data_IF_207273307843
#
_entry.id   IF_207273307843
#
_cell.length_a   1.000
_cell.length_b   1.000
_cell.length_c   1.000
_cell.angle_alpha   90.00
_cell.angle_beta   90.00
_cell.angle_gamma   90.00
#
_symmetry.space_group_name_H-M   'P 1'
#
loop_
_entity.id
_entity.type
_entity.pdbx_description
1 polymer ?
#
# COMPACT_ATOMS: atom_id res chain seq x y z
N UNK A 1 -11.78 -17.57 15.72
CA UNK A 1 -10.90 -16.93 16.28
C UNK A 1 -10.66 -15.43 16.49
N UNK A 2 -10.34 -14.66 17.16
CA UNK A 2 -10.29 -13.06 16.86
C UNK A 2 -9.33 -12.67 16.03
N UNK A 3 -9.46 -12.14 14.76
CA UNK A 3 -8.19 -11.56 13.89
C UNK A 3 -8.56 -10.40 13.54
N UNK A 4 -8.76 -9.35 15.06
CA UNK A 4 -8.58 -7.93 15.33
C UNK A 4 -7.80 -7.58 15.51
N UNK A 5 -6.87 -6.52 14.45
CA UNK A 5 -5.83 -5.57 14.90
C UNK A 5 -6.01 -4.40 15.23
N UNK A 6 -5.76 -3.99 16.42
CA UNK A 6 -5.38 -2.24 17.18
C UNK A 6 -4.23 -1.99 16.06
N UNK A 7 -4.69 -0.95 15.16
CA UNK A 7 -3.21 -0.05 14.71
C UNK A 7 -3.29 1.70 14.61
N UNK A 8 -3.01 2.28 15.13
CA UNK A 8 -2.68 3.45 14.95
C UNK A 8 -3.47 4.23 15.74
N UNK A 9 -4.38 3.48 17.16
CA UNK A 9 -5.67 3.80 17.36
C UNK A 9 -6.59 3.04 16.61
N UNK A 10 -6.86 2.72 15.70
CA UNK A 10 -8.14 2.55 14.65
C UNK A 10 -7.87 0.39 15.24
N UNK A 11 -9.08 0.22 15.39
CA UNK A 11 -9.60 -1.62 15.59
C UNK A 11 -10.12 -1.89 13.88
N UNK A 12 -9.15 -2.61 13.63
CA UNK A 12 -9.64 -3.27 12.19
C UNK A 12 -10.07 -4.97 12.63
N UNK A 13 -11.25 -5.45 11.99
CA UNK A 13 -11.66 -6.42 11.96
C UNK A 13 -10.94 -8.09 11.81
N UNK A 14 -9.26 -7.42 11.15
CA UNK A 14 -8.66 -8.51 10.55
C UNK A 14 -7.55 -8.09 10.25
N UNK A 15 -6.15 -8.36 9.75
CA UNK A 15 -4.92 -7.94 8.82
C UNK A 15 -5.11 -7.62 7.58
N UNK A 16 -6.05 -8.24 7.04
CA UNK A 16 -6.37 -8.30 5.10
C UNK A 16 -7.09 -7.51 4.89
N UNK A 17 -6.12 -6.47 4.21
CA UNK A 17 -6.99 -5.19 3.39
C UNK A 17 -6.43 -5.06 1.85
N UNK A 18 -7.17 -4.26 1.15
CA UNK A 18 -6.82 -4.38 -0.22
C UNK A 18 -5.88 -3.41 -0.66
N UNK A 19 -4.76 -3.21 -1.52
CA UNK A 19 -4.10 -2.40 -2.01
C UNK A 19 -4.62 -0.84 -2.57
N UNK A 20 -4.08 0.07 -3.03
CA UNK A 20 -4.89 0.95 -3.79
C UNK A 20 -4.35 0.81 -5.13
N UNK A 21 -5.11 0.92 -5.87
CA UNK A 21 -4.76 1.23 -7.76
C UNK A 21 -5.62 -0.07 -8.16
N UNK A 22 -5.68 -1.18 -7.66
CA UNK A 22 -6.54 -2.29 -8.14
C UNK A 22 -7.75 -2.84 -7.34
N UNK A 23 -8.14 -1.93 -7.10
CA UNK A 23 -9.61 -2.07 -5.99
C UNK A 23 -10.69 -1.15 -6.82
N UNK A 24 -10.13 0.03 -7.04
CA UNK A 24 -11.35 1.00 -7.00
C UNK A 24 -11.79 1.57 -6.16
N UNK A 25 -12.54 2.30 -5.82
CA UNK A 25 -12.96 2.11 -4.35
C UNK A 25 -13.84 1.84 -4.00
N UNK A 26 -13.96 0.38 -4.17
CA UNK A 26 -14.31 -1.14 -3.45
C UNK A 26 -16.03 -1.01 -4.17
N UNK A 27 -16.49 -0.10 -5.10
CA UNK A 27 -17.73 -0.22 -5.65
C UNK A 27 -17.60 -1.65 -6.66
N UNK A 28 -17.04 -1.85 -7.45
CA UNK A 28 -16.88 -3.17 -8.47
C UNK A 28 -16.63 -4.28 -7.81
N UNK A 29 -16.11 -4.15 -6.92
CA UNK A 29 -15.94 -5.76 -5.62
C UNK A 29 -17.17 -6.10 -5.24
N UNK A 30 -18.20 -5.02 -5.15
CA UNK A 30 -19.36 -5.48 -3.62
C UNK A 30 -20.32 -6.49 -5.04
N UNK A 31 -20.10 -6.51 -6.51
CA UNK A 31 -20.36 -7.62 -7.37
C UNK A 31 -19.84 -8.65 -7.07
N UNK A 32 -19.16 -8.89 -6.81
CA UNK A 32 -18.38 -9.93 -6.50
C UNK A 32 -18.37 -10.86 -5.63
N UNK A 33 -18.66 -10.29 -3.92
CA UNK A 33 -18.48 -10.38 -3.00
C UNK A 33 -18.56 -9.01 -1.56
N UNK A 34 -18.69 -9.75 -0.58
CA UNK A 34 -19.37 -8.63 0.23
C UNK A 34 -17.97 -8.41 1.03
N UNK A 35 -17.63 -7.19 0.50
CA UNK A 35 -16.13 -6.60 1.23
C UNK A 35 -16.21 -6.33 2.42
N UNK A 36 -17.44 -6.19 3.61
CA UNK A 36 -16.86 -5.82 4.63
C UNK A 36 -16.66 -6.70 5.64
N UNK A 37 -16.15 -8.08 5.05
CA UNK A 37 -15.45 -8.64 5.29
C UNK A 37 -14.01 -8.64 5.33
N UNK A 38 -13.35 -7.41 4.30
CA UNK A 38 -12.01 -7.05 4.37
C UNK A 38 -11.95 -6.15 5.84
N UNK A 39 -10.59 -6.03 6.21
CA UNK A 39 -9.83 -5.13 7.71
C UNK A 39 -10.19 -3.99 6.81
N UNK A 40 -9.95 -3.31 5.97
CA UNK A 40 -9.92 -2.10 5.52
C UNK A 40 -9.92 -2.00 3.49
N UNK A 41 -10.09 -1.01 3.22
CA UNK A 41 -10.35 -0.86 1.81
C UNK A 41 -9.10 -0.02 1.52
N UNK A 42 -8.16 0.38 0.88
CA UNK A 42 -7.37 1.39 0.18
C UNK A 42 -8.00 1.97 -1.08
N UNK A 43 -8.07 3.37 -0.92
CA UNK A 43 -8.89 3.56 -2.09
C UNK A 43 -7.55 3.76 -3.31
N UNK A 44 -8.32 3.95 -4.41
CA UNK A 44 -7.49 4.24 -5.61
C UNK A 44 -7.33 6.29 -5.33
N UNK A 45 -5.73 5.80 -5.64
CA UNK A 45 -5.06 7.27 -5.25
C UNK A 45 -6.17 8.39 -5.24
N UNK A 46 -6.23 9.62 -5.06
CA UNK A 46 -7.22 10.89 -5.04
C UNK A 46 -6.18 11.85 -5.46
N UNK A 47 -6.31 12.73 -5.92
CA UNK A 47 -5.64 14.40 -6.51
C UNK A 47 -7.12 15.37 -5.75
N UNK A 48 -6.14 16.39 -6.15
CA UNK A 48 -6.87 17.81 -5.34
C UNK A 48 -7.92 18.15 -6.39
N UNK A 49 -7.43 17.61 -8.06
CA UNK A 49 -8.00 18.13 -9.26
C UNK A 49 -7.73 16.87 -9.92
N UNK A 50 -9.26 16.71 -10.89
CA UNK A 50 -9.32 15.37 -11.87
C UNK A 50 -8.22 15.30 -12.77
N UNK A 51 -7.94 14.20 -12.71
CA UNK A 51 -6.39 13.46 -13.60
C UNK A 51 -7.16 12.23 -14.62
N UNK A 52 -6.38 12.18 -15.86
CA UNK A 52 -6.98 11.71 -17.08
C UNK A 52 -6.27 10.10 -16.97
N UNK A 53 -5.01 10.34 -16.30
CA UNK A 53 -4.26 9.28 -16.39
C UNK A 53 -3.19 9.73 -17.84
N UNK A 54 -2.50 8.22 -18.21
CA UNK A 54 -1.30 8.40 -19.32
C UNK A 54 -2.37 7.78 -20.75
N UNK A 55 -1.58 7.82 -21.52
CA UNK A 55 -2.10 7.33 -22.52
C UNK A 55 -1.76 6.03 -22.73
N UNK A 56 -2.89 5.34 -23.50
CA UNK A 56 -2.44 3.51 -23.70
C UNK A 56 -1.37 3.22 -24.79
N UNK A 57 -1.04 2.12 -24.54
CA UNK A 57 -0.93 0.90 -23.81
C UNK A 57 -0.31 1.56 -22.33
N UNK A 58 -1.13 1.31 -21.13
CA UNK A 58 -0.58 1.80 -19.85
C UNK A 58 -0.79 0.55 -19.29
N UNK A 59 -0.82 -1.01 -19.45
CA UNK A 59 -0.35 -2.09 -18.55
C UNK A 59 -0.01 -3.10 -19.30
N UNK A 60 0.95 -4.14 -19.27
CA UNK A 60 1.58 -5.38 -20.00
C UNK A 60 1.23 -6.37 -18.90
N UNK A 61 1.49 -7.45 -19.16
CA UNK A 61 1.47 -8.58 -18.60
C UNK A 61 2.76 -9.07 -18.43
N UNK A 62 3.24 -9.46 -17.58
CA UNK A 62 5.08 -10.20 -17.20
C UNK A 62 4.64 -11.36 -16.83
N UNK A 63 6.01 -12.30 -16.78
CA UNK A 63 5.99 -13.55 -16.37
C UNK A 63 5.99 -12.94 -14.63
N UNK A 64 4.69 -14.03 -14.16
CA UNK A 64 4.15 -13.75 -12.35
C UNK A 64 4.06 -12.41 -12.06
N UNK A 65 3.42 -11.49 -12.90
CA UNK A 65 3.07 -10.34 -12.88
C UNK A 65 2.55 -9.17 -13.77
N UNK A 66 3.08 -7.86 -13.80
CA UNK A 66 2.11 -7.03 -14.48
C UNK A 66 3.31 -5.99 -14.11
N UNK A 67 3.31 -5.09 -15.29
CA UNK A 67 3.50 -3.37 -15.35
C UNK A 67 2.48 -2.59 -15.53
N UNK A 68 2.55 -1.40 -14.88
CA UNK A 68 1.25 -0.52 -15.20
C UNK A 68 2.31 1.19 -15.07
N UNK A 69 1.47 1.57 -15.71
CA UNK A 69 1.77 3.28 -15.86
C UNK A 69 0.08 4.12 -15.76
N UNK A 70 -0.65 3.78 -15.06
CA UNK A 70 -2.05 4.41 -15.30
C UNK A 70 -1.99 5.92 -15.02
N UNK A 71 -0.50 6.50 -14.66
CA UNK A 71 -0.73 7.91 -14.23
C UNK A 71 -1.74 8.94 -13.57
N UNK A 72 -2.36 7.55 -12.43
CA UNK A 72 -2.77 8.35 -11.50
C UNK A 72 -4.09 8.77 -11.72
N UNK A 73 -4.87 8.11 -12.85
CA UNK A 73 -6.22 8.52 -13.04
C UNK A 73 -7.34 8.30 -11.80
N UNK A 74 -8.16 9.51 -11.79
CA UNK A 74 -8.43 9.67 -10.74
C UNK A 74 -9.57 10.73 -10.68
N UNK A 75 -10.57 10.75 -10.06
CA UNK A 75 -12.01 11.76 -10.32
C UNK A 75 -11.64 13.08 -9.36
N UNK A 76 -10.69 12.98 -8.98
CA UNK A 76 -10.20 14.50 -7.61
C UNK A 76 -10.58 14.18 -6.67
N UNK A 77 -10.61 14.43 -5.71
CA UNK A 77 -11.02 14.78 -4.09
C UNK A 77 -13.22 15.42 -4.28
N UNK A 78 -12.98 16.41 -4.92
CA UNK A 78 -14.19 16.77 -4.45
C UNK A 78 -15.39 16.33 -5.59
N UNK A 79 -15.01 15.14 -6.47
CA UNK A 79 -16.01 14.33 -7.17
C UNK A 79 -16.01 13.00 -6.31
N UNK A 80 -15.17 12.35 -5.67
CA UNK A 80 -14.95 11.77 -4.99
C UNK A 80 -16.13 11.64 -4.13
N UNK A 81 -16.03 13.13 -3.08
CA UNK A 81 -16.90 13.10 -1.86
C UNK A 81 -18.10 13.74 -2.25
N UNK A 82 -18.92 13.86 -3.71
CA UNK A 82 -19.70 13.70 -3.92
C UNK A 82 -20.64 13.04 -4.78
N UNK A 83 -19.83 11.93 -5.26
CA UNK A 83 -20.92 10.83 -6.28
C UNK A 83 -19.99 9.60 -5.19
N UNK A 84 -18.56 9.53 -5.43
CA UNK A 84 -18.43 8.01 -4.64
C UNK A 84 -18.79 7.81 -3.06
N UNK A 85 -18.66 8.63 -2.27
CA UNK A 85 -18.42 8.27 -0.64
C UNK A 85 -20.00 7.68 -0.41
N UNK A 86 -20.86 8.76 -0.86
CA UNK A 86 -22.42 8.18 -0.53
C UNK A 86 -22.59 6.87 -0.84
N UNK A 87 -21.66 6.42 -1.76
CA UNK A 87 -21.85 4.70 -1.91
C UNK A 87 -21.29 3.69 -1.60
N UNK A 88 -19.83 4.40 -0.47
CA UNK A 88 -19.34 3.54 -0.09
C UNK A 88 -19.49 3.74 2.04
N UNK A 89 -20.01 4.89 1.99
CA UNK A 89 -19.83 5.49 3.61
C UNK A 89 -20.75 4.33 4.66
N UNK A 90 -21.70 3.36 4.14
CA UNK A 90 -22.56 2.62 4.43
C UNK A 90 -22.01 1.60 4.92
N UNK A 91 -21.08 0.98 4.03
CA UNK A 91 -20.12 -0.44 4.18
C UNK A 91 -19.59 -0.48 5.56
N UNK A 92 -19.80 -1.80 6.39
CA UNK A 92 -19.28 -2.23 7.16
C UNK A 92 -17.59 -2.68 7.23
N UNK A 93 -17.07 -1.79 6.27
CA UNK A 93 -15.39 -1.63 6.53
C UNK A 93 -14.47 -0.60 6.54
N UNK A 94 -13.21 -0.58 7.30
CA UNK A 94 -12.46 0.96 7.00
C UNK A 94 -12.38 1.16 5.58
N UNK A 95 -12.03 2.42 5.31
CA UNK A 95 -11.42 2.75 4.05
C UNK A 95 -9.88 3.57 4.67
N UNK A 96 -9.53 4.31 3.68
CA UNK A 96 -7.88 4.31 4.15
C UNK A 96 -7.81 5.26 2.16
N UNK A 97 -7.76 6.55 2.48
CA UNK A 97 -7.47 7.08 1.52
C UNK A 97 -5.91 7.13 1.11
N UNK A 98 -5.60 6.66 -0.22
CA UNK A 98 -4.89 6.52 -0.64
C UNK A 98 -4.49 8.18 -1.28
N UNK A 99 -3.65 9.04 -1.15
CA UNK A 99 -3.79 10.52 -1.02
C UNK A 99 -1.86 10.79 -2.27
N UNK A 100 -2.27 11.51 -3.11
CA UNK A 100 -1.55 12.64 -3.92
C UNK A 100 -1.39 13.57 -4.08
N UNK A 101 -0.47 14.18 -4.64
CA UNK A 101 -0.16 15.74 -4.75
C UNK A 101 0.93 15.49 -5.39
N UNK A 102 0.93 17.20 -5.89
CA UNK A 102 2.27 17.32 -6.92
C UNK A 102 3.06 18.87 -5.76
N UNK A 103 2.24 18.71 -5.32
CA UNK A 103 3.10 19.93 -4.02
C UNK A 103 2.37 19.50 -2.68
N UNK A 104 3.34 20.14 -1.82
CA UNK A 104 2.98 19.95 -0.26
C UNK A 104 1.65 19.94 -0.12
N UNK A 105 1.48 21.09 -0.80
CA UNK A 105 -0.30 22.07 -0.31
C UNK A 105 -1.32 21.37 -0.74
N UNK A 106 -1.15 20.64 -2.37
CA UNK A 106 -1.76 19.79 -2.64
C UNK A 106 -2.28 18.39 -1.83
N UNK A 107 -1.22 18.05 -1.47
CA UNK A 107 -1.65 16.98 -0.45
C UNK A 107 -2.20 17.08 0.88
N UNK A 108 -2.18 17.95 1.41
CA UNK A 108 -2.39 19.03 2.69
C UNK A 108 -4.19 18.85 2.13
N UNK A 109 -4.46 19.55 0.89
CA UNK A 109 -6.06 19.95 0.99
C UNK A 109 -6.59 18.67 0.80
N UNK A 110 -6.48 18.21 0.12
CA UNK A 110 -6.46 16.40 0.02
C UNK A 110 -7.09 16.15 1.19
N UNK A 111 -6.14 16.17 1.98
CA UNK A 111 -5.89 15.34 3.46
C UNK A 111 -7.62 16.45 4.50
N UNK A 112 -7.65 17.84 3.97
CA UNK A 112 -8.57 18.38 4.70
C UNK A 112 -9.59 18.31 4.16
N UNK A 113 -10.13 18.25 2.75
CA UNK A 113 -11.10 17.74 2.25
C UNK A 113 -11.42 16.68 2.50
N UNK A 114 -11.09 15.29 3.23
CA UNK A 114 -11.41 14.31 3.62
C UNK A 114 -11.86 14.11 5.16
N UNK A 115 -11.32 15.20 6.08
CA UNK A 115 -11.18 15.01 7.70
C UNK A 115 -13.03 14.79 7.81
N UNK A 116 -14.06 15.74 7.35
CA UNK A 116 -15.35 15.28 7.46
C UNK A 116 -15.98 13.63 7.02
N UNK A 117 -14.71 13.12 5.77
CA UNK A 117 -15.86 12.13 5.93
C UNK A 117 -15.00 10.99 6.67
N UNK A 118 -15.96 10.40 7.39
CA UNK A 118 -16.05 9.27 9.00
C UNK A 118 -15.26 7.92 8.40
N UNK A 119 -16.14 7.57 7.14
CA UNK A 119 -15.32 6.41 7.04
C UNK A 119 -13.93 5.82 6.31
N UNK A 120 -13.47 7.25 6.12
CA UNK A 120 -12.22 7.55 5.83
C UNK A 120 -11.35 7.05 7.08
N UNK A 121 -10.76 6.16 7.75
CA UNK A 121 -10.31 6.46 9.37
C UNK A 121 -8.68 6.66 8.90
N UNK A 122 -8.02 7.05 7.65
CA UNK A 122 -6.60 7.10 7.91
C UNK A 122 -6.18 7.43 6.03
N UNK A 123 -4.99 8.30 6.52
CA UNK A 123 -4.66 8.78 5.24
C UNK A 123 -3.19 7.50 4.48
N UNK A 124 -3.02 7.33 3.42
CA UNK A 124 -2.06 6.79 2.50
C UNK A 124 -1.37 7.62 1.74
N UNK A 125 -0.37 8.22 2.32
CA UNK A 125 0.54 9.22 1.22
C UNK A 125 1.27 8.32 0.17
N UNK A 126 0.98 9.23 -0.76
CA UNK A 126 1.77 7.97 -2.05
C UNK A 126 2.72 8.93 -2.42
N UNK A 127 3.83 8.81 -2.01
CA UNK A 127 4.90 9.97 -2.30
C UNK A 127 5.71 9.16 -3.66
N UNK A 128 5.44 7.83 -4.32
CA UNK A 128 6.50 7.30 -5.42
C UNK A 128 6.10 8.05 -6.17
N UNK A 129 5.44 9.59 -6.64
CA UNK A 129 5.18 9.97 -7.90
C UNK A 129 7.00 10.03 -8.81
N UNK A 130 7.34 9.54 -9.67
CA UNK A 130 8.55 10.29 -10.47
C UNK A 130 8.33 11.55 -11.06
N UNK A 131 7.39 12.07 -10.93
CA UNK A 131 6.75 13.36 -11.69
C UNK A 131 6.34 14.49 -11.40
N UNK A 132 7.53 15.06 -10.31
CA UNK A 132 7.15 16.47 -10.70
C UNK A 132 7.57 17.34 -11.63
N UNK A 133 7.03 17.91 -12.60
CA UNK A 133 8.01 18.25 -13.82
C UNK A 133 8.48 19.86 -13.56
N UNK A 134 7.70 20.21 -12.28
CA UNK A 134 8.32 21.89 -11.42
C UNK A 134 8.59 21.83 -10.07
N UNK A 135 9.94 21.72 -10.42
CA UNK A 135 10.59 21.81 -9.17
C UNK A 135 11.46 21.08 -8.72
N UNK A 136 11.70 20.14 -9.01
CA UNK A 136 12.78 18.79 -9.58
C UNK A 136 13.06 17.75 -8.19
N UNK A 137 12.30 17.94 -7.28
CA UNK A 137 12.13 16.68 -6.01
C UNK A 137 10.84 16.00 -6.25
N UNK A 138 11.13 14.89 -6.58
CA UNK A 138 10.28 13.76 -6.15
C UNK A 138 10.29 13.21 -4.27
N UNK A 139 9.12 13.69 -3.91
CA UNK A 139 9.13 13.32 -2.56
C UNK A 139 9.77 11.94 -1.65
N UNK A 140 9.85 10.77 -2.81
CA UNK A 140 9.92 9.44 -2.61
C UNK A 140 11.73 9.41 -2.75
N UNK A 141 12.18 10.47 -3.41
CA UNK A 141 13.68 10.33 -3.34
C UNK A 141 14.58 11.47 -2.43
N UNK A 142 13.66 12.72 -1.91
CA UNK A 142 14.58 13.44 -1.65
C UNK A 142 14.01 13.17 -0.01
N UNK A 143 15.27 12.78 1.34
CA UNK A 143 14.76 12.73 3.11
C UNK A 143 14.32 13.65 3.31
N UNK A 144 14.99 14.84 2.96
CA UNK A 144 14.23 16.46 3.83
C UNK A 144 12.95 16.50 3.64
N UNK A 145 12.52 16.59 1.96
CA UNK A 145 11.05 16.91 1.26
C UNK A 145 10.36 16.32 1.40
N UNK A 146 10.36 14.53 1.69
CA UNK A 146 9.93 13.85 2.18
C UNK A 146 9.26 14.25 3.89
N UNK A 147 10.32 14.50 4.41
CA UNK A 147 9.83 14.58 6.45
C UNK A 147 9.46 16.09 6.69
N UNK A 148 9.77 17.12 5.48
CA UNK A 148 8.54 18.25 5.61
C UNK A 148 7.50 18.01 5.57
N UNK A 149 7.09 16.78 4.26
CA UNK A 149 6.01 16.73 3.93
C UNK A 149 5.20 16.43 4.88
N UNK A 150 5.68 14.96 5.38
CA UNK A 150 5.19 13.83 7.18
C UNK A 150 4.62 15.09 7.84
N UNK A 151 5.72 15.83 8.37
CA UNK A 151 5.46 16.88 9.42
C UNK A 151 4.53 17.91 9.07
N UNK A 152 3.98 18.66 7.76
CA UNK A 152 3.45 19.43 7.44
C UNK A 152 2.25 18.79 7.42
N UNK A 153 1.52 17.37 6.77
CA UNK A 153 0.06 16.84 6.43
C UNK A 153 -0.01 16.63 8.34
N UNK A 154 0.91 15.79 8.87
CA UNK A 154 0.43 15.27 10.58
C UNK A 154 0.31 16.61 11.24
N UNK A 155 0.86 17.45 11.41
CA UNK A 155 0.61 18.83 11.95
C UNK A 155 -0.84 19.31 11.67
N UNK A 156 -1.77 18.92 10.90
CA UNK A 156 -2.58 19.70 10.32
C UNK A 156 -3.87 18.76 10.39
N UNK A 157 -3.98 17.55 9.77
CA UNK A 157 -4.83 16.26 9.83
C UNK A 157 -5.10 15.91 11.58
N UNK A 158 -6.08 15.38 11.59
CA UNK A 158 -6.43 14.61 12.93
C UNK A 158 -6.35 12.87 12.50
N UNK A 159 -6.26 12.80 11.40
CA UNK A 159 -6.67 10.88 11.53
C UNK A 159 -5.33 10.69 11.27
N UNK A 160 -4.71 9.30 11.31
CA UNK A 160 -3.25 8.67 11.34
C UNK A 160 -3.01 8.81 9.65
N UNK A 161 -1.67 9.02 9.79
CA UNK A 161 -0.72 9.43 7.87
C UNK A 161 0.21 8.25 8.59
N UNK A 162 -0.13 7.48 7.27
CA UNK A 162 0.89 6.48 6.70
C UNK A 162 1.51 7.00 5.45
N UNK A 163 2.57 6.33 5.38
CA UNK A 163 3.23 6.75 4.41
C UNK A 163 3.73 5.06 3.35
N UNK A 164 3.65 5.29 2.42
CA UNK A 164 3.93 4.55 1.41
C UNK A 164 5.05 4.45 0.99
N UNK A 165 6.09 3.76 1.00
CA UNK A 165 7.09 3.92 0.45
C UNK A 165 7.70 2.97 -0.96
N UNK A 166 8.76 3.59 -1.41
CA UNK A 166 8.83 3.26 -3.02
C UNK A 166 9.63 2.44 -2.43
N UNK A 167 10.07 1.05 -3.32
CA UNK A 167 11.24 0.51 -3.77
C UNK A 167 12.44 1.15 -4.72
N UNK A 168 11.99 1.60 -5.36
CA UNK A 168 13.29 2.49 -6.04
C UNK A 168 14.03 3.30 -5.57
N UNK A 169 13.98 3.58 -3.87
CA UNK A 169 14.85 4.00 -3.50
C UNK A 169 15.80 3.19 -2.93
N UNK A 170 17.34 3.71 -2.78
CA UNK A 170 18.63 3.24 -2.34
C UNK A 170 18.71 2.62 -0.32
N UNK A 171 17.93 3.49 0.25
CA UNK A 171 17.66 2.53 1.60
C UNK A 171 16.61 2.94 1.94
N UNK A 172 15.70 1.87 2.17
CA UNK A 172 14.23 1.69 2.44
C UNK A 172 14.37 2.47 4.09
N UNK A 173 14.89 1.66 4.50
CA UNK A 173 14.47 1.85 6.23
C UNK A 173 15.46 3.43 6.64
N UNK A 174 16.03 4.13 5.85
CA UNK A 174 16.44 5.36 5.96
C UNK A 174 15.11 6.41 5.79
N UNK A 175 14.61 5.91 4.77
CA UNK A 175 13.10 6.44 4.25
C UNK A 175 11.94 6.48 5.03
N UNK A 176 11.75 4.93 5.77
CA UNK A 176 11.04 4.98 6.74
C UNK A 176 11.21 5.86 8.10
N UNK A 177 12.56 5.29 8.52
CA UNK A 177 13.25 6.49 9.97
C UNK A 177 12.71 8.08 9.66
N UNK A 178 12.77 8.30 8.61
CA UNK A 178 12.34 9.79 8.35
C UNK A 178 11.15 9.91 8.54
N UNK A 179 10.07 9.75 7.97
CA UNK A 179 9.04 9.59 7.81
C UNK A 179 8.28 9.06 9.12
N UNK A 180 8.84 8.41 10.13
CA UNK A 180 8.29 8.51 11.46
C UNK A 180 9.08 9.31 12.22
N UNK A 181 10.06 9.74 12.10
CA UNK A 181 11.15 11.14 13.19
C UNK A 181 10.26 12.32 12.41
N UNK A 182 9.39 12.11 11.64
CA UNK A 182 8.56 13.20 10.68
C UNK A 182 6.81 13.22 11.49
N UNK A 183 6.63 12.08 12.15
CA UNK A 183 5.16 11.91 12.90
C UNK A 183 4.49 11.19 12.00
N UNK A 184 4.87 9.96 11.30
CA UNK A 184 3.92 9.03 10.38
C UNK A 184 3.07 8.17 11.60
N UNK A 185 2.24 7.60 11.34
CA UNK A 185 1.79 6.86 12.34
C UNK A 185 1.43 5.39 11.71
N UNK A 186 2.40 5.05 10.88
CA UNK A 186 2.61 3.78 10.29
C UNK A 186 3.23 3.95 8.99
N UNK A 187 4.12 3.14 8.29
CA UNK A 187 4.75 2.78 7.08
C UNK A 187 4.02 1.60 6.32
N UNK A 188 3.58 1.86 4.79
CA UNK A 188 3.34 1.18 3.92
C UNK A 188 4.59 0.80 2.86
N UNK A 189 4.71 -1.26 2.82
CA UNK A 189 5.98 -1.31 2.07
C UNK A 189 5.32 -2.59 1.29
N UNK A 190 5.91 -2.35 0.28
CA UNK A 190 6.48 -1.33 -1.04
C UNK A 190 5.58 -1.13 -2.05
N UNK A 191 5.72 0.39 -2.29
CA UNK A 191 5.04 0.45 -3.85
C UNK A 191 5.62 -0.50 -5.02
N UNK A 192 5.23 -0.59 -6.08
CA UNK A 192 5.68 -1.20 -7.45
C UNK A 192 7.02 -0.86 -7.93
N UNK A 193 7.81 -2.02 -8.27
CA UNK A 193 9.22 -1.66 -8.68
C UNK A 193 9.56 -1.26 -10.26
N UNK A 194 10.11 -0.49 -10.16
CA UNK A 194 10.35 0.61 -12.03
C UNK A 194 10.85 -0.89 -12.89
N UNK A 195 10.11 -1.06 -13.80
CA UNK A 195 10.54 -2.06 -14.84
C UNK A 195 10.14 -1.54 -16.28
N UNK A 196 10.30 -2.59 -17.56
CA UNK A 196 10.29 -2.44 -18.76
C UNK A 196 10.04 -3.47 -19.40
N UNK A 197 8.79 -3.18 -21.02
CA UNK A 197 8.62 -4.44 -21.86
C UNK A 197 9.19 -4.12 -23.03
N UNK A 198 9.57 -4.73 -23.51
CA UNK A 198 9.58 -4.45 -25.30
C UNK A 198 8.99 -5.70 -26.13
N UNK A 199 8.40 -4.93 -26.86
CA UNK A 199 7.65 -6.10 -28.19
C UNK A 199 8.91 -5.99 -29.10
N UNK A 200 9.20 -7.10 -29.26
CA UNK A 200 10.74 -7.61 -29.83
C UNK A 200 10.33 -7.58 -31.37
N UNK A 201 9.42 -7.98 -31.97
CA UNK A 201 8.50 -7.64 -33.34
C UNK A 201 9.01 -6.36 -33.88
N UNK A 202 8.01 -5.46 -32.97
CA UNK A 202 8.09 -4.05 -33.40
C UNK A 202 9.29 -3.36 -33.02
N UNK A 203 9.93 -4.11 -32.21
CA UNK A 203 11.15 -3.21 -31.84
C UNK A 203 10.72 -1.82 -30.73
N UNK A 204 10.15 -1.88 -29.96
CA UNK A 204 9.65 -0.98 -29.22
C UNK A 204 8.75 -1.15 -27.66
N UNK A 205 8.77 -0.11 -27.21
CA UNK A 205 8.35 -0.18 -25.96
C UNK A 205 6.64 -0.97 -26.09
N UNK A 206 7.03 -1.56 -24.74
CA UNK A 206 5.12 -2.05 -24.98
C UNK A 206 4.39 -0.75 -24.17
N UNK A 207 4.48 -0.32 -23.21
CA UNK A 207 3.95 1.19 -22.61
C UNK A 207 4.22 1.91 -23.27
N UNK A 208 3.12 3.43 -23.08
CA UNK A 208 3.21 4.51 -24.11
C UNK A 208 4.51 5.61 -22.94
N UNK A 209 4.62 5.15 -21.79
CA UNK A 209 5.31 6.17 -21.12
C UNK A 209 7.12 5.21 -20.97
N UNK A 210 7.00 4.03 -21.98
CA UNK A 210 7.94 3.71 -21.67
C UNK A 210 8.75 2.52 -20.73
N UNK A 211 8.54 2.97 -19.27
CA UNK A 211 8.51 2.71 -18.20
C UNK A 211 7.26 2.29 -17.08
N UNK A 212 7.41 1.04 -16.67
CA UNK A 212 5.82 1.53 -15.65
C UNK A 212 6.37 0.51 -14.69
N UNK A 213 5.06 0.32 -13.48
CA UNK A 213 5.46 -0.02 -11.75
C UNK A 213 5.16 -2.03 -12.23
N UNK A 214 5.98 -2.55 -11.75
CA UNK A 214 6.18 -3.81 -12.08
C UNK A 214 5.60 -4.00 -10.49
N UNK A 215 4.71 -4.97 -10.73
CA UNK A 215 3.48 -5.78 -9.17
C UNK A 215 3.47 -7.52 -9.71
N UNK A 216 3.12 -7.86 -8.60
CA UNK A 216 2.29 -9.16 -8.40
C UNK A 216 3.50 -10.01 -8.07
N UNK A 217 3.26 -11.68 -8.16
CA UNK A 217 4.37 -12.33 -7.59
C UNK A 217 6.06 -12.26 -7.58
N UNK A 218 6.18 -11.85 -8.29
CA UNK A 218 7.68 -11.39 -9.11
C UNK A 218 8.39 -10.64 -7.76
N UNK A 219 7.39 -9.61 -7.11
CA UNK A 219 8.39 -8.69 -6.33
C UNK A 219 8.01 -8.89 -4.71
N UNK A 220 7.84 -10.37 -4.44
CA UNK A 220 7.67 -10.55 -3.16
C UNK A 220 8.57 -10.75 -2.34
N UNK A 221 10.14 -11.50 -3.60
CA UNK A 221 10.80 -11.46 -2.02
C UNK A 221 11.78 -9.84 -2.02
N UNK A 222 11.20 -9.18 -2.56
CA UNK A 222 11.75 -7.74 -2.94
C UNK A 222 11.17 -7.45 -0.94
N UNK A 223 10.26 -7.36 -1.74
CA UNK A 223 8.72 -6.37 -0.88
C UNK A 223 9.39 -7.18 0.84
N UNK A 224 8.94 -8.53 1.12
CA UNK A 224 9.28 -8.87 2.51
C UNK A 224 10.64 -8.70 3.10
N UNK A 225 11.87 -8.80 2.06
CA UNK A 225 13.19 -8.08 2.55
C UNK A 225 12.99 -6.63 3.14
N UNK A 226 11.92 -5.97 2.59
CA UNK A 226 12.40 -4.55 2.65
C UNK A 226 11.01 -4.35 3.96
N UNK A 227 10.30 -5.21 4.01
CA UNK A 227 9.72 -5.79 5.67
C UNK A 227 10.61 -6.21 6.57
N UNK A 228 11.38 -6.73 6.34
CA UNK A 228 12.12 -7.36 7.05
C UNK A 228 13.15 -6.13 7.67
N UNK A 229 14.08 -5.46 6.99
CA UNK A 229 14.90 -4.60 7.22
C UNK A 229 14.27 -3.60 7.79
N UNK A 230 13.27 -3.01 7.67
CA UNK A 230 12.12 -1.99 8.19
C UNK A 230 11.67 -2.27 9.44
N UNK A 231 11.20 -3.57 9.85
CA UNK A 231 10.98 -4.40 11.02
C UNK A 231 12.22 -4.10 12.13
N UNK A 232 13.43 -4.93 11.54
CA UNK A 232 14.64 -4.81 12.09
C UNK A 232 15.16 -3.70 12.79
N UNK A 233 14.80 -2.48 12.22
CA UNK A 233 15.68 -1.03 12.32
C UNK A 233 14.60 -0.56 13.21
N UNK A 234 13.42 -1.11 13.06
CA UNK A 234 11.95 0.22 13.92
C UNK A 234 11.74 -0.85 14.89
N UNK A 235 11.40 -1.91 14.92
CA UNK A 235 10.84 -2.81 15.99
C UNK A 235 9.54 -2.76 15.76
N UNK A 236 8.45 -2.47 17.08
CA UNK A 236 7.21 -2.64 17.26
C UNK A 236 6.65 -1.22 17.37
N UNK A 237 7.87 0.09 17.08
CA UNK A 237 7.44 1.47 17.44
C UNK A 237 6.77 2.02 16.66
N UNK A 238 6.41 1.58 15.03
CA UNK A 238 5.29 2.07 14.22
C UNK A 238 5.18 0.97 13.62
N UNK A 239 3.75 0.58 13.55
CA UNK A 239 3.07 -0.75 12.11
C UNK A 239 3.54 -0.23 10.95
N UNK A 240 3.93 -1.72 10.57
CA UNK A 240 4.27 -1.78 9.10
C UNK A 240 3.34 -2.38 8.24
N UNK A 241 2.85 -2.06 7.40
CA UNK A 241 1.81 -2.31 6.51
C UNK A 241 2.63 -3.12 5.28
N UNK A 242 2.64 -4.31 4.94
CA UNK A 242 3.05 -5.38 4.02
C UNK A 242 2.45 -5.12 2.63
N UNK A 243 3.06 -5.24 1.83
CA UNK A 243 2.30 -4.66 0.18
C UNK A 243 3.33 -5.14 -0.99
N UNK A 244 3.03 -5.84 -1.54
CA UNK A 244 3.98 -6.72 -2.98
C UNK A 244 3.98 -7.73 -3.15
N UNK A 245 3.56 -8.56 -4.21
CA UNK A 245 3.58 -9.75 -4.21
C UNK A 245 2.71 -10.70 -3.87
N UNK A 246 1.87 -10.31 -3.02
CA UNK A 246 0.82 -11.18 -2.17
C UNK A 246 -0.41 -11.98 -2.79
N UNK A 247 -0.33 -12.71 -2.96
CA UNK A 247 -1.51 -13.52 -4.08
C UNK A 247 -1.66 -14.67 -3.04
N UNK A 248 -1.66 -15.36 -2.35
CA UNK A 248 -1.38 -16.53 -1.71
C UNK A 248 -1.89 -16.27 -0.13
N UNK A 249 -1.93 -17.19 1.25
CA UNK A 249 -1.58 -17.51 2.47
C UNK A 249 -0.21 -17.72 2.75
N UNK A 250 0.51 -18.46 1.80
CA UNK A 250 2.25 -17.99 2.20
C UNK A 250 2.72 -17.00 2.05
N UNK A 251 2.38 -16.58 1.26
CA UNK A 251 2.84 -15.02 1.06
C UNK A 251 2.35 -14.02 1.68
N UNK A 252 1.19 -13.63 2.03
CA UNK A 252 0.44 -13.27 3.05
C UNK A 252 1.73 -13.23 4.59
N UNK A 253 1.54 -14.69 4.77
CA UNK A 253 2.35 -14.74 6.36
C UNK A 253 3.61 -14.58 6.07
N UNK A 254 4.71 -14.58 5.16
CA UNK A 254 5.76 -14.08 4.90
C UNK A 254 5.98 -12.47 4.57
N UNK A 255 5.19 -11.72 5.04
CA UNK A 255 5.02 -10.40 4.91
C UNK A 255 4.98 -10.10 6.61
N UNK A 256 4.10 -10.91 7.16
CA UNK A 256 3.50 -10.74 8.65
C UNK A 256 5.36 -11.62 9.38
N UNK A 257 5.24 -12.48 9.48
CA UNK A 257 6.21 -13.22 9.84
C UNK A 257 7.79 -11.88 9.55
N UNK A 258 7.84 -11.35 8.89
CA UNK A 258 8.90 -10.35 8.51
C UNK A 258 8.82 -9.36 9.42
N UNK A 259 7.75 -8.83 9.86
CA UNK A 259 7.50 -7.97 10.62
C UNK A 259 5.96 -6.86 9.79
N UNK A 260 4.86 -7.47 9.51
CA UNK A 260 4.15 -6.53 9.28
C UNK A 260 2.86 -6.60 9.79
N UNK A 261 2.20 -6.16 9.94
CA UNK A 261 1.19 -5.62 11.25
C UNK A 261 -0.68 -6.46 10.60
N UNK A 262 -0.12 -5.74 9.43
CA UNK A 262 -1.31 -6.15 8.46
C UNK A 262 -0.67 -6.07 7.10
N UNK A 263 -1.38 -6.31 6.07
CA UNK A 263 -1.53 -6.97 4.92
C UNK A 263 -2.55 -6.22 3.77
N UNK A 264 -1.46 -5.71 2.39
CA UNK A 264 -2.58 -5.36 1.48
C UNK A 264 -2.58 -5.76 0.26
N UNK A 265 -3.34 -7.44 -0.27
CA UNK A 265 -3.89 -7.62 -1.34
C UNK A 265 -3.54 -6.58 -3.06
N UNK A 266 -2.59 -6.86 -3.95
CA UNK A 266 -2.82 -5.85 -4.83
C UNK A 266 -2.80 -7.02 -6.13
N UNK A 267 -2.14 -6.97 -6.96
CA UNK A 267 -2.49 -7.78 -8.48
C UNK A 267 -2.72 -8.73 -8.44
N UNK A 268 -3.32 -9.63 -7.53
CA UNK A 268 -4.29 -10.72 -7.08
C UNK A 268 -5.43 -10.33 -7.31
N UNK A 269 -6.32 -9.23 -7.33
CA UNK A 269 -7.66 -9.35 -7.49
C UNK A 269 -7.84 -9.22 -8.80
N UNK A 270 -6.73 -9.00 -9.52
CA UNK A 270 -7.34 -8.91 -11.23
C UNK A 270 -7.17 -10.33 -11.62
N UNK A 271 -6.38 -11.32 -11.22
CA UNK A 271 -6.33 -12.99 -11.15
C UNK A 271 -7.52 -13.57 -10.80
N UNK A 272 -7.70 -13.30 -9.66
CA UNK A 272 -8.49 -13.98 -7.80
C UNK A 272 -9.41 -13.14 -7.60
N UNK A 273 -10.05 -12.18 -7.83
CA UNK A 273 -10.90 -11.61 -7.02
C UNK A 273 -10.97 -11.64 -5.29
N UNK A 274 -11.34 -13.00 -5.74
CA UNK A 274 -11.11 -13.70 -4.07
C UNK A 274 -10.36 -14.21 -3.40
N UNK A 275 -8.85 -13.81 -3.77
CA UNK A 275 -7.57 -14.28 -3.14
C UNK A 275 -7.77 -13.20 -1.48
N UNK A 276 -8.31 -12.18 -1.45
CA UNK A 276 -8.05 -11.21 -0.17
C UNK A 276 -8.94 -12.25 1.03
N UNK A 277 -10.13 -12.50 0.68
CA UNK A 277 -10.70 -13.49 1.67
C UNK A 277 -10.49 -14.93 1.83
N UNK A 278 -9.74 -15.63 0.76
CA UNK A 278 -8.92 -17.39 0.96
C UNK A 278 -7.73 -16.93 1.53
N UNK A 279 -6.84 -15.85 1.59
CA UNK A 279 -5.74 -15.45 2.56
C UNK A 279 -6.26 -15.17 3.86
N UNK A 280 -7.47 -14.48 3.75
CA UNK A 280 -8.33 -14.09 5.56
C UNK A 280 -8.25 -15.68 6.12
N UNK A 281 -9.17 -16.60 5.31
CA UNK A 281 -9.23 -17.97 5.87
C UNK A 281 -7.94 -18.84 6.12
N UNK A 282 -7.01 -18.39 5.60
CA UNK A 282 -5.85 -19.76 5.54
C UNK A 282 -4.78 -18.83 6.33
N UNK A 283 -4.67 -17.54 7.06
CA UNK A 283 -4.53 -17.01 7.79
C UNK A 283 -4.80 -17.69 9.02
N UNK A 284 -6.35 -17.58 9.29
CA UNK A 284 -7.03 -18.12 10.58
C UNK A 284 -6.40 -19.51 10.90
N UNK A 285 -6.58 -20.24 9.77
CA UNK A 285 -5.97 -21.69 9.56
C UNK A 285 -4.87 -21.85 10.17
N UNK A 286 -4.11 -20.72 9.06
CA UNK A 286 -2.64 -21.39 9.95
C UNK A 286 -2.94 -20.81 11.34
N UNK A 287 -2.80 -20.23 11.85
CA UNK A 287 -3.22 -19.94 13.41
C UNK A 287 -3.39 -20.92 14.25
N UNK A 288 -4.42 -21.60 13.77
CA UNK A 288 -5.71 -22.26 14.34
C UNK A 288 -4.42 -23.64 14.75
N UNK A 289 -3.99 -24.32 13.23
CA UNK A 289 -3.27 -25.36 13.38
C UNK A 289 -1.82 -25.40 13.94
N UNK A 290 -1.33 -23.93 13.98
CA UNK A 290 -0.37 -23.78 15.02
C UNK A 290 0.13 -23.18 16.18
N UNK A 291 -1.71 -23.31 16.64
CA UNK A 291 -1.68 -22.27 18.57
C UNK A 291 -0.73 -21.19 18.28
N UNK A 292 -0.97 -20.61 17.37
CA UNK A 292 -1.09 -19.19 17.68
C UNK A 292 -2.11 -18.15 17.72
N UNK A 293 -1.41 -16.98 18.01
CA UNK A 293 -2.09 -15.53 18.02
C UNK A 293 -1.92 -14.47 16.37
N UNK A 294 -2.30 -13.76 16.36
CA UNK A 294 -1.25 -12.98 15.74
C UNK A 294 -0.82 -11.92 15.77
N UNK A 295 -0.10 -11.62 17.54
CA UNK A 295 0.76 -10.99 17.67
C UNK A 295 2.40 -12.22 17.59
N UNK A 296 1.62 -13.58 17.53
CA UNK A 296 2.78 -14.20 17.49
C UNK A 296 3.86 -14.89 15.86
N UNK A 297 2.69 -13.88 14.98
CA UNK A 297 2.82 -13.42 13.27
C UNK A 297 3.67 -12.42 13.46
N UNK A 298 3.59 -11.14 13.63
CA UNK A 298 4.22 -10.17 13.53
C UNK A 298 6.18 -9.97 13.71
N UNK A 299 6.54 -10.39 13.17
CA UNK A 299 8.16 -10.45 13.47
C UNK A 299 9.11 -12.07 13.64
N UNK A 300 7.36 -12.93 13.74
CA UNK A 300 7.90 -14.13 14.30
C UNK A 300 9.20 -14.59 13.85
N UNK A 301 9.54 -14.67 12.09
CA UNK A 301 11.15 -15.11 11.81
C UNK A 301 12.01 -14.21 12.54
N UNK A 302 11.97 -13.28 13.29
CA UNK A 302 12.82 -12.31 14.09
C UNK A 302 13.63 -13.14 14.89
N UNK A 303 12.71 -13.74 15.96
CA UNK A 303 13.16 -15.06 17.10
C UNK A 303 13.58 -15.85 16.91
N UNK A 304 13.00 -16.58 15.91
CA UNK A 304 13.87 -17.72 15.02
C UNK A 304 15.04 -17.76 14.70
N UNK A 305 15.35 -16.41 14.29
CA UNK A 305 17.00 -16.45 12.92
C UNK A 305 18.02 -16.24 14.25
N UNK A 306 19.15 -16.80 13.98
CA UNK A 306 19.86 -17.28 14.84
C UNK A 306 21.20 -17.09 13.07
N UNK A 307 22.17 -15.80 13.37
CA UNK A 307 23.29 -15.91 12.43
C UNK A 307 24.46 -16.42 12.43
N UNK A 308 24.39 -17.29 13.61
CA UNK A 308 25.62 -17.95 13.58
C UNK A 308 25.23 -19.57 13.42
N UNK A 309 24.39 -19.74 13.44
CA UNK A 309 23.66 -20.98 12.44
C UNK A 309 23.08 -21.18 11.17
N UNK A 310 23.55 -19.81 10.43
CA UNK A 310 23.28 -19.89 9.11
C UNK A 310 24.61 -20.66 8.03
N UNK A 311 24.25 -21.39 7.14
CA UNK A 311 25.51 -22.31 6.74
C UNK A 311 25.73 -21.09 5.47
N UNK A 312 26.94 -20.91 5.46
CA UNK A 312 27.32 -19.77 4.18
C UNK A 312 28.71 -20.21 3.91
#
# INVERSE_FOLDING_TARGET
>A
MDLSVNLFGISFKNPVWVASGTFGYGLEALKLYDISKLGAVVTKGLSLKPRIGNEPPRIAETPCGMLNSIGLQNPGVEAFLKEIYPQIEHIDTHFIANVFGETEEEYLEVCLALESAEKIVAYELNVSCPNVKRGGLAFGHDLKVLGKLVNKIKGKVKKPVLVKLSPNTGDVVLFGKVCVDNGADGLVAINTLLGMKIDVEKRTPILSTVKGGLSGPAILPIAVRMVWELYQALGTSVPIIGVGGIYDTDSALQHMLAGASAVQVGTANFFDPLSPLKILEGIEDYLRRHQLTLKDLVGGAHSEYRPDKCPC
#
